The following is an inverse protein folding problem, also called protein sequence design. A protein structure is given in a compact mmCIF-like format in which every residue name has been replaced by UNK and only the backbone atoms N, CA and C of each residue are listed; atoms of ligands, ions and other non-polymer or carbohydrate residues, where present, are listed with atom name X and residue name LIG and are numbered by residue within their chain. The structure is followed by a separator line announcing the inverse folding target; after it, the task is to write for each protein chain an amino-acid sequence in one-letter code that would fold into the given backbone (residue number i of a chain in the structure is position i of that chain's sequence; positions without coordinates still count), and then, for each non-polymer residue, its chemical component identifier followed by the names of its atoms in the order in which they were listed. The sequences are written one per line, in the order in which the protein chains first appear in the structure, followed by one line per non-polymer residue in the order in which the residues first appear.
data_IF_472424645036
#
_entry.id   IF_472424645036
#
_cell.length_a   1.000
_cell.length_b   1.000
_cell.length_c   1.000
_cell.angle_alpha   90.00
_cell.angle_beta   90.00
_cell.angle_gamma   90.00
#
_symmetry.space_group_name_H-M   'P 1'
#
loop_
_entity.id
_entity.type
_entity.pdbx_description
1 polymer ?
#
# COMPACT_ATOMS: atom_id res chain seq x y z
N UNK A 1 85.32 -32.19 -8.05
CA UNK A 1 85.82 -31.32 -6.95
C UNK A 1 84.96 -31.15 -6.33
N UNK A 2 84.48 -31.78 -5.30
CA UNK A 2 85.07 -31.50 -3.43
C UNK A 2 84.03 -30.12 -3.36
N UNK A 3 83.29 -29.90 -2.05
CA UNK A 3 83.33 -29.86 -0.65
C UNK A 3 82.40 -29.61 -0.29
N UNK A 4 81.95 -30.45 0.53
CA UNK A 4 81.43 -29.98 1.98
C UNK A 4 80.40 -29.53 2.84
N UNK A 5 79.32 -29.32 3.21
CA UNK A 5 78.67 -30.19 4.32
C UNK A 5 78.67 -28.58 5.38
N UNK A 6 77.02 -28.23 5.56
CA UNK A 6 77.14 -28.27 7.43
C UNK A 6 75.73 -28.57 7.63
N UNK A 7 75.19 -29.36 8.52
CA UNK A 7 74.23 -29.34 9.25
C UNK A 7 73.88 -28.34 10.42
N UNK A 8 73.29 -27.61 10.05
CA UNK A 8 72.68 -26.99 11.19
C UNK A 8 70.67 -27.27 12.01
N UNK A 9 70.54 -28.03 12.64
CA UNK A 9 69.38 -27.97 13.63
C UNK A 9 68.67 -27.01 14.18
N UNK A 10 67.51 -26.50 13.61
CA UNK A 10 66.78 -25.11 14.51
C UNK A 10 65.31 -25.93 15.12
N UNK A 11 65.16 -26.25 16.11
CA UNK A 11 64.00 -26.78 16.63
C UNK A 11 63.01 -25.07 16.97
N UNK A 12 62.16 -25.30 17.07
CA UNK A 12 61.25 -24.08 17.43
C UNK A 12 59.67 -24.04 16.62
N UNK A 13 58.91 -24.67 17.39
CA UNK A 13 57.57 -24.21 17.87
C UNK A 13 56.57 -24.13 16.86
N UNK A 14 55.52 -25.32 16.80
CA UNK A 14 54.64 -25.53 16.22
C UNK A 14 53.30 -24.36 17.02
N UNK A 15 53.12 -23.43 16.10
CA UNK A 15 51.93 -22.32 16.94
C UNK A 15 50.89 -23.09 16.10
N UNK A 16 49.67 -23.68 17.07
CA UNK A 16 47.89 -23.66 16.67
C UNK A 16 47.69 -22.48 15.98
N UNK A 17 47.43 -22.10 15.15
CA UNK A 17 46.43 -21.33 14.83
C UNK A 17 44.73 -21.54 14.85
N UNK A 18 43.98 -20.92 15.90
CA UNK A 18 42.56 -21.18 15.41
C UNK A 18 41.69 -20.72 14.63
N UNK A 19 41.36 -22.25 13.97
CA UNK A 19 40.33 -21.09 12.78
C UNK A 19 39.34 -21.00 13.26
N UNK A 20 39.08 -19.52 13.21
CA UNK A 20 37.91 -18.81 13.76
C UNK A 20 37.11 -19.22 12.47
N UNK A 21 36.25 -19.45 12.19
CA UNK A 21 35.38 -20.02 11.13
C UNK A 21 34.15 -19.01 11.05
N UNK A 22 34.43 -17.88 10.43
CA UNK A 22 33.45 -16.86 10.18
C UNK A 22 31.71 -17.43 9.45
N UNK A 23 31.09 -17.92 10.50
CA UNK A 23 29.56 -18.25 9.95
C UNK A 23 28.90 -16.88 9.83
N UNK A 24 28.96 -16.26 8.55
CA UNK A 24 28.20 -15.46 8.02
C UNK A 24 26.75 -15.81 8.03
N UNK A 25 26.77 -15.12 9.05
CA UNK A 25 24.74 -15.13 9.50
C UNK A 25 24.49 -14.03 8.98
N UNK A 26 23.48 -14.84 7.45
CA UNK A 26 22.80 -13.60 6.63
C UNK A 26 21.35 -13.67 7.53
N UNK A 27 21.78 -11.91 7.82
CA UNK A 27 20.63 -11.41 8.49
C UNK A 27 19.37 -10.88 7.34
N UNK A 28 18.68 -12.07 7.64
CA UNK A 28 17.29 -11.60 6.78
C UNK A 28 16.94 -10.07 6.99
N UNK A 29 16.91 -9.03 6.15
CA UNK A 29 16.86 -7.86 5.90
C UNK A 29 15.15 -8.28 5.98
N UNK A 30 14.79 -7.76 7.86
CA UNK A 30 13.90 -6.93 7.98
C UNK A 30 13.55 -6.23 7.71
N UNK A 31 12.14 -5.67 6.93
CA UNK A 31 11.71 -4.46 6.28
C UNK A 31 11.18 -3.70 7.28
N UNK A 32 12.59 -3.13 8.12
CA UNK A 32 12.13 -2.26 9.28
C UNK A 32 11.03 -1.02 8.51
N UNK A 33 9.91 -0.58 9.11
CA UNK A 33 8.92 0.25 9.02
C UNK A 33 9.89 1.32 9.32
N UNK A 34 10.15 2.69 8.45
CA UNK A 34 10.83 3.58 8.57
C UNK A 34 9.42 4.48 9.37
N UNK A 35 10.28 5.00 10.34
CA UNK A 35 9.89 6.04 11.16
C UNK A 35 9.45 6.99 10.64
N UNK A 36 8.05 7.45 10.26
CA UNK A 36 7.86 8.71 9.83
C UNK A 36 8.78 9.83 9.96
N UNK A 37 9.79 10.19 8.97
CA UNK A 37 9.80 11.50 8.44
C UNK A 37 9.64 12.15 8.41
N UNK A 38 9.74 13.56 8.96
CA UNK A 38 9.12 14.23 9.53
C UNK A 38 9.05 14.99 8.04
N UNK A 39 8.81 14.64 6.93
CA UNK A 39 8.87 15.78 5.55
C UNK A 39 7.18 14.41 4.86
N UNK A 40 6.28 15.53 3.90
CA UNK A 40 5.35 14.18 3.47
C UNK A 40 6.32 13.99 1.68
N UNK A 41 6.26 12.40 2.23
CA UNK A 41 6.78 11.35 0.93
C UNK A 41 6.21 11.65 -0.36
N UNK A 42 7.38 11.80 -0.93
CA UNK A 42 7.49 12.05 -2.54
C UNK A 42 6.43 10.89 -3.21
N UNK A 43 6.27 11.01 -4.34
CA UNK A 43 5.17 10.16 -5.22
C UNK A 43 5.73 8.82 -5.34
N UNK A 44 6.90 8.02 -5.09
CA UNK A 44 7.53 6.83 -5.74
C UNK A 44 7.02 6.31 -3.89
N UNK A 45 7.54 7.33 -2.84
CA UNK A 45 7.41 6.58 -1.40
C UNK A 45 6.23 6.28 -0.68
N UNK A 46 5.14 7.55 -1.33
CA UNK A 46 3.81 7.22 -1.62
C UNK A 46 2.92 6.32 -1.75
N UNK A 47 3.82 5.86 -3.56
CA UNK A 47 3.00 4.59 -3.54
C UNK A 47 3.71 3.22 -3.37
N UNK A 48 4.84 3.32 -2.41
CA UNK A 48 5.46 2.33 -1.66
C UNK A 48 4.60 1.93 -0.49
N UNK A 49 4.58 2.94 -0.06
CA UNK A 49 3.11 3.18 1.30
C UNK A 49 1.90 2.54 0.57
N UNK A 50 1.23 2.83 -0.09
CA UNK A 50 -0.26 2.97 -0.59
C UNK A 50 -0.05 1.02 -1.01
N UNK A 51 0.91 1.02 -1.35
CA UNK A 51 1.13 -0.45 -1.98
C UNK A 51 0.74 -1.55 -0.84
N UNK A 52 1.07 -1.05 0.46
CA UNK A 52 1.12 -2.18 1.68
C UNK A 52 -0.32 -2.09 1.96
N UNK A 53 -1.26 -1.30 1.52
CA UNK A 53 -2.70 -1.36 2.37
C UNK A 53 -3.73 -2.30 1.64
N UNK A 54 -4.73 -2.59 2.33
CA UNK A 54 -5.91 -3.42 2.01
C UNK A 54 -6.85 -3.14 1.75
N UNK A 55 -7.04 -3.68 0.49
CA UNK A 55 -8.45 -3.38 -0.48
C UNK A 55 -9.52 -3.97 -1.07
N UNK A 56 -10.78 -4.24 -1.74
CA UNK A 56 -10.62 -4.94 -3.37
C UNK A 56 -10.79 -4.10 -4.32
N UNK A 57 -10.19 -4.72 -5.59
CA UNK A 57 -9.83 -4.68 -6.81
C UNK A 57 -10.80 -4.54 -7.50
N UNK A 58 -10.65 -3.50 -8.24
CA UNK A 58 -11.79 -3.26 -9.66
C UNK A 58 -11.34 -3.02 -10.96
N UNK A 59 -11.42 -3.14 -12.09
CA UNK A 59 -11.04 -3.14 -13.49
C UNK A 59 -10.35 -3.73 -13.69
N UNK A 60 -9.27 -3.51 -14.84
CA UNK A 60 -8.83 -4.38 -15.42
C UNK A 60 -7.44 -5.15 -14.76
N UNK A 61 -7.68 -6.06 -14.14
CA UNK A 61 -6.61 -7.06 -12.85
C UNK A 61 -5.24 -6.76 -14.10
N UNK A 62 -5.00 -7.35 -15.63
CA UNK A 62 -3.96 -6.97 -16.08
C UNK A 62 -2.98 -5.56 -16.68
N UNK A 63 -3.73 -4.73 -16.00
CA UNK A 63 -2.94 -3.37 -16.30
C UNK A 63 -2.14 -3.36 -15.68
N UNK A 64 -0.81 -2.68 -16.18
CA UNK A 64 0.40 -2.45 -16.00
C UNK A 64 0.38 -2.10 -14.73
N UNK A 65 -0.32 -0.80 -14.19
CA UNK A 65 -0.32 0.08 -12.98
C UNK A 65 -1.18 0.00 -12.43
N UNK A 66 -1.04 -0.46 -10.92
CA UNK A 66 -2.37 0.17 -10.23
C UNK A 66 -2.58 1.20 -9.85
N UNK A 67 -4.24 2.01 -9.35
CA UNK A 67 -4.11 3.29 -8.40
C UNK A 67 -4.53 2.81 -7.04
N UNK A 68 -3.99 3.38 -6.38
CA UNK A 68 -5.02 2.88 -5.14
C UNK A 68 -5.10 4.38 -4.36
N UNK A 69 -6.75 3.95 -3.94
CA UNK A 69 -7.91 5.35 -3.14
C UNK A 69 -8.02 4.53 -1.88
N UNK A 70 -7.56 5.81 -1.48
CA UNK A 70 -7.74 5.56 0.45
C UNK A 70 -9.53 6.66 0.47
N UNK A 71 -10.26 5.69 0.94
CA UNK A 71 -11.36 6.48 0.74
C UNK A 71 -12.34 6.64 2.34
N UNK A 72 -13.36 7.36 2.39
CA UNK A 72 -14.20 6.80 3.36
C UNK A 72 -15.28 6.83 3.08
N UNK A 73 -16.25 6.02 4.02
CA UNK A 73 -17.21 5.57 3.61
C UNK A 73 -18.27 6.53 3.64
N UNK A 74 -18.44 7.78 4.70
CA UNK A 74 -19.41 8.53 4.65
C UNK A 74 -19.13 9.98 4.08
N UNK A 75 -17.78 9.66 3.25
CA UNK A 75 -17.72 10.81 2.42
C UNK A 75 -18.08 10.87 1.11
N UNK A 76 -19.02 12.16 0.81
CA UNK A 76 -19.81 12.36 -0.48
C UNK A 76 -18.98 12.63 -1.68
N UNK A 77 -17.41 13.19 -1.46
CA UNK A 77 -16.32 13.16 -2.50
C UNK A 77 -15.54 11.61 -2.93
N UNK A 78 -16.12 10.87 -2.31
CA UNK A 78 -15.31 9.40 -2.84
C UNK A 78 -16.02 8.85 -3.49
N UNK A 79 -17.79 9.22 -3.29
CA UNK A 79 -18.59 8.31 -4.35
C UNK A 79 -19.15 9.57 -5.09
N UNK A 80 -18.38 10.57 -5.51
CA UNK A 80 -18.47 11.16 -6.75
C UNK A 80 -17.11 10.53 -7.16
N UNK A 81 -16.02 10.27 -6.82
CA UNK A 81 -15.17 9.51 -7.79
C UNK A 81 -15.16 7.96 -7.85
N UNK A 82 -15.62 7.55 -7.08
CA UNK A 82 -16.25 5.88 -7.56
C UNK A 82 -17.10 5.92 -8.53
N UNK A 83 -18.08 7.22 -8.99
CA UNK A 83 -18.60 7.44 -10.12
C UNK A 83 -18.00 7.45 -11.04
N UNK A 84 -16.88 8.35 -10.66
CA UNK A 84 -16.14 8.95 -12.28
C UNK A 84 -15.30 8.01 -12.67
N UNK A 85 -14.72 7.30 -11.53
CA UNK A 85 -13.85 5.68 -12.10
C UNK A 85 -14.42 4.60 -13.65
N UNK A 86 -16.25 4.68 -13.23
CA UNK A 86 -16.78 3.79 -13.86
C UNK A 86 -16.36 3.26 -15.55
N UNK A 87 -16.29 4.29 -15.58
CA UNK A 87 -15.89 4.24 -17.71
C UNK A 87 -14.45 4.16 -17.31
N UNK A 88 -13.52 4.11 -17.06
CA UNK A 88 -12.11 3.49 -17.26
C UNK A 88 -11.90 2.27 -16.24
N UNK A 89 -12.81 1.63 -15.75
CA UNK A 89 -12.76 -0.06 -15.66
C UNK A 89 -12.02 -0.85 -16.96
N UNK A 90 -12.59 -0.41 -17.88
CA UNK A 90 -11.88 -1.90 -18.80
C UNK A 90 -10.52 -1.34 -18.98
N UNK A 91 -9.67 -0.40 -18.49
CA UNK A 91 -8.30 0.50 -18.52
C UNK A 91 -7.35 0.44 -17.50
N UNK A 92 -7.91 0.55 -16.30
CA UNK A 92 -7.75 0.62 -15.28
C UNK A 92 -7.30 -0.57 -13.95
N UNK A 93 -6.24 -0.99 -13.44
CA UNK A 93 -6.64 -2.04 -12.14
C UNK A 93 -6.80 -0.59 -11.03
N UNK A 94 -7.66 -0.40 -10.33
CA UNK A 94 -7.73 0.51 -9.08
C UNK A 94 -8.12 -0.65 -8.05
N UNK A 95 -7.43 0.04 -6.90
CA UNK A 95 -7.35 -0.83 -5.75
C UNK A 95 -8.04 0.11 -4.49
N UNK A 96 -9.46 0.12 -3.99
CA UNK A 96 -9.95 0.65 -3.07
C UNK A 96 -9.83 0.14 -1.79
N UNK A 97 -9.22 1.01 -0.52
CA UNK A 97 -8.97 0.99 0.43
C UNK A 97 -10.01 1.74 1.68
N UNK A 98 -10.47 1.21 2.72
CA UNK A 98 -11.56 2.17 3.28
C UNK A 98 -10.45 2.28 4.10
N UNK A 99 -10.94 3.79 5.09
CA UNK A 99 -10.32 4.02 5.83
C UNK A 99 -11.41 4.83 6.91
N UNK A 100 -11.03 4.96 8.24
CA UNK A 100 -12.14 5.18 9.20
C UNK A 100 -11.75 6.46 10.21
N UNK A 101 -11.87 7.76 9.14
CA UNK A 101 -11.24 9.20 9.01
C UNK A 101 -12.79 10.28 9.73
N UNK A 102 -13.76 10.15 9.21
CA UNK A 102 -14.41 11.33 9.30
C UNK A 102 -15.55 11.20 10.21
N UNK A 103 -16.14 9.98 10.54
CA UNK A 103 -17.16 10.06 11.79
C UNK A 103 -16.93 8.22 11.76
N UNK A 104 -17.86 8.07 12.67
CA UNK A 104 -17.70 6.94 13.55
C UNK A 104 -18.02 5.87 13.06
N UNK A 105 -18.59 5.86 11.83
CA UNK A 105 -19.58 4.73 10.60
C UNK A 105 -18.54 4.66 9.89
N UNK A 106 -17.87 5.44 9.45
CA UNK A 106 -16.81 5.42 9.03
C UNK A 106 -15.45 4.05 8.64
N UNK A 107 -15.10 3.87 9.50
CA UNK A 107 -14.41 2.54 9.81
C UNK A 107 -15.09 1.19 9.94
N UNK A 108 -16.36 0.94 10.52
CA UNK A 108 -17.34 0.19 10.53
C UNK A 108 -17.86 -0.03 9.14
N UNK A 109 -18.48 1.31 8.45
CA UNK A 109 -18.95 0.88 6.65
C UNK A 109 -18.07 0.00 6.09
N UNK A 110 -16.89 1.09 6.19
CA UNK A 110 -16.15 0.57 5.28
C UNK A 110 -15.51 -0.65 5.99
N UNK A 111 -15.18 -1.39 6.95
CA UNK A 111 -15.42 -2.82 6.69
C UNK A 111 -15.87 -3.70 6.36
N UNK A 112 -16.96 -3.45 6.31
CA UNK A 112 -18.58 -3.99 5.97
C UNK A 112 -18.57 -4.43 4.32
N UNK A 113 -18.34 -3.15 3.44
CA UNK A 113 -18.06 -3.08 2.58
C UNK A 113 -16.43 -4.28 2.34
N UNK A 114 -15.36 -3.96 2.51
CA UNK A 114 -14.18 -4.94 2.59
C UNK A 114 -14.38 -6.44 2.80
N UNK A 115 -15.34 -7.16 3.92
CA UNK A 115 -15.87 -8.07 3.67
C UNK A 115 -17.17 -8.87 3.68
N UNK A 116 -17.74 -8.01 2.30
CA UNK A 116 -18.78 -8.11 1.67
C UNK A 116 -18.34 -9.65 0.81
N UNK A 117 -19.08 -10.63 0.78
CA UNK A 117 -19.22 -11.51 -0.47
C UNK A 117 -18.44 -11.19 -2.05
N UNK A 118 -19.41 -9.64 -2.32
CA UNK A 118 -18.65 -9.20 -3.38
C UNK A 118 -18.59 -7.41 -3.16
N UNK A 119 -17.35 -6.60 -2.71
CA UNK A 119 -17.35 -5.90 -2.28
C UNK A 119 -17.78 -4.78 -3.32
N UNK A 120 -17.52 -4.73 -4.74
CA UNK A 120 -18.12 -3.93 -6.01
C UNK A 120 -19.22 -4.07 -5.91
N UNK A 121 -20.11 -4.86 -5.19
CA UNK A 121 -21.61 -4.61 -5.12
C UNK A 121 -21.40 -3.90 -4.64
N UNK A 122 -21.66 -4.61 -2.76
CA UNK A 122 -21.80 -3.71 -1.85
C UNK A 122 -21.21 -2.14 -1.85
N UNK A 123 -19.73 -1.88 -2.70
CA UNK A 123 -20.07 -0.42 -2.93
C UNK A 123 -20.49 0.49 -3.95
N UNK A 124 -21.21 -0.27 -4.97
CA UNK A 124 -22.42 0.25 -5.41
C UNK A 124 -23.60 0.71 -4.92
N UNK A 125 -23.92 -0.23 -4.03
CA UNK A 125 -24.93 0.36 -3.11
C UNK A 125 -24.66 1.34 -2.47
N UNK A 126 -23.78 0.80 -1.59
CA UNK A 126 -23.06 2.10 -0.65
C UNK A 126 -23.32 3.66 -0.82
N UNK A 127 -23.06 3.78 -2.06
CA UNK A 127 -21.97 4.86 -2.55
C UNK A 127 -22.93 5.76 -3.80
N UNK A 128 -24.15 4.72 -4.05
CA UNK A 128 -25.17 5.38 -4.16
C UNK A 128 -26.35 5.55 -3.27
N UNK A 129 -26.43 4.88 -2.33
CA UNK A 129 -27.10 5.51 -0.87
C UNK A 129 -26.31 6.74 -0.35
N UNK A 130 -25.50 7.25 -0.23
CA UNK A 130 -24.96 8.23 0.28
C UNK A 130 -24.81 9.23 -0.52
N UNK A 131 -25.04 9.34 -1.95
CA UNK A 131 -25.16 10.19 -2.74
C UNK A 131 -26.57 11.09 -2.83
N UNK A 132 -27.07 9.81 -2.26
CA UNK A 132 -28.81 10.24 -2.18
C UNK A 132 -29.09 11.14 -0.89
N UNK A 133 -28.07 11.01 0.17
CA UNK A 133 -27.67 11.43 1.33
C UNK A 133 -28.82 10.15 2.35
N UNK A 134 -28.67 8.54 1.49
CA UNK A 134 -28.79 7.59 2.56
C UNK A 134 -28.23 7.07 3.15
N UNK A 135 -27.19 7.78 3.77
CA UNK A 135 -25.96 7.41 4.81
C UNK A 135 -25.41 5.74 4.63
N UNK A 136 -25.57 5.04 3.41
CA UNK A 136 -24.90 4.44 3.11
C UNK A 136 -25.18 2.56 3.45
N UNK A 137 -24.91 1.52 3.53
CA UNK A 137 -25.23 0.14 3.56
C UNK A 137 -25.16 -0.32 4.99
N UNK A 138 -26.12 -0.89 5.71
CA UNK A 138 -26.10 -1.06 7.03
C UNK A 138 -24.82 -2.05 6.97
N UNK A 139 -24.35 -1.89 8.55
CA UNK A 139 -22.96 -2.35 9.45
C UNK A 139 -23.46 -3.71 9.83
N UNK A 140 -22.98 -4.27 9.30
CA UNK A 140 -23.40 -6.39 10.34
C UNK A 140 -23.09 -6.15 11.41
N UNK A 141 -23.39 -6.81 12.81
CA UNK A 141 -23.46 -6.77 14.30
C UNK A 141 -21.59 -7.32 14.38
N UNK A 142 -21.49 -8.48 13.42
CA UNK A 142 -20.38 -9.35 13.43
C UNK A 142 -19.62 -9.50 12.21
N UNK A 143 -18.98 -8.30 12.27
CA UNK A 143 -18.09 -7.93 11.82
C UNK A 143 -16.51 -8.72 11.98
N UNK A 144 -16.04 -9.21 10.92
CA UNK A 144 -14.61 -10.07 11.36
C UNK A 144 -13.55 -8.87 11.86
N UNK A 145 -12.78 -9.48 12.65
CA UNK A 145 -11.66 -8.90 14.13
C UNK A 145 -10.86 -8.22 12.85
N UNK A 146 -10.22 -9.35 11.71
CA UNK A 146 -8.87 -9.08 10.76
C UNK A 146 -9.32 -8.02 9.91
N UNK A 147 -10.73 -7.78 9.40
CA UNK A 147 -10.92 -6.59 8.52
C UNK A 147 -11.17 -5.70 9.41
N UNK A 148 -11.63 -5.64 10.34
CA UNK A 148 -12.12 -3.94 11.11
C UNK A 148 -10.35 -4.02 10.77
N UNK A 149 -9.17 -4.89 11.59
CA UNK A 149 -7.91 -4.18 11.71
C UNK A 149 -7.30 -3.84 10.24
N UNK A 150 -7.37 -4.39 8.99
CA UNK A 150 -7.04 -3.96 8.10
C UNK A 150 -7.81 -2.68 7.77
N UNK A 151 -8.95 -2.06 8.07
CA UNK A 151 -9.04 -0.84 7.43
C UNK A 151 -8.66 0.31 9.22
N UNK A 152 -8.07 -0.29 10.06
CA UNK A 152 -7.36 0.71 11.16
C UNK A 152 -5.83 0.87 10.43
N UNK A 153 -5.53 -0.14 9.51
CA UNK A 153 -4.28 -0.43 9.23
C UNK A 153 -4.39 0.73 8.17
N UNK A 154 -4.84 0.45 6.91
CA UNK A 154 -4.81 1.70 5.96
C UNK A 154 -5.43 2.92 6.47
N UNK A 155 -6.03 2.92 7.46
CA UNK A 155 -6.00 4.62 8.17
C UNK A 155 -4.52 5.14 8.53
N UNK A 156 -4.03 4.17 9.36
CA UNK A 156 -2.68 4.51 9.56
C UNK A 156 -1.67 4.69 8.36
N UNK A 157 -1.38 4.04 7.26
CA UNK A 157 -0.84 4.03 6.19
C UNK A 157 -1.52 5.98 5.55
N UNK A 158 -2.65 5.62 5.70
CA UNK A 158 -3.30 7.21 4.96
C UNK A 158 -2.40 8.53 5.97
N UNK A 159 -2.37 8.29 7.49
CA UNK A 159 -1.54 9.14 8.03
C UNK A 159 -0.16 9.42 7.98
N UNK A 160 0.46 8.38 7.20
CA UNK A 160 1.79 8.26 7.12
C UNK A 160 2.14 9.35 5.51
N UNK A 161 0.79 9.03 4.72
CA UNK A 161 1.22 9.87 3.82
C UNK A 161 1.22 11.28 3.97
N UNK A 162 0.62 12.03 4.75
CA UNK A 162 0.37 13.00 5.56
C UNK A 162 -0.81 13.69 4.68
N UNK A 163 -2.17 12.66 4.26
CA UNK A 163 -2.83 13.75 3.47
C UNK A 163 -3.87 14.13 4.75
N UNK A 164 -4.80 15.16 4.04
CA UNK A 164 -5.39 16.40 4.60
C UNK A 164 -6.58 15.67 4.03
N UNK A 165 -7.59 15.07 3.26
CA UNK A 165 -8.61 14.74 2.51
C UNK A 165 -8.71 13.38 2.06
N UNK A 166 -10.00 13.14 2.26
CA UNK A 166 -10.44 11.85 0.86
C UNK A 166 -11.54 12.30 0.06
N UNK A 167 -11.53 11.86 -1.00
CA UNK A 167 -10.23 10.46 -1.75
C UNK A 167 -9.09 10.94 -1.64
N UNK A 168 -8.49 10.00 -1.58
CA UNK A 168 -6.72 10.42 -1.66
C UNK A 168 -6.42 9.03 -3.19
N UNK A 169 -5.90 9.84 -4.17
CA UNK A 169 -5.75 8.73 -5.22
C UNK A 169 -4.08 8.98 -5.14
N UNK A 170 -3.32 7.49 -4.92
CA UNK A 170 -2.06 7.34 -5.44
C UNK A 170 -2.09 6.53 -6.40
N UNK A 171 -0.88 7.15 -7.77
CA UNK A 171 -0.86 6.86 -9.08
C UNK A 171 0.47 6.46 -9.07
N UNK A 172 0.49 5.87 -10.20
CA UNK A 172 1.81 5.49 -11.54
C UNK A 172 1.22 6.13 -12.40
N UNK A 173 2.05 7.11 -13.13
CA UNK A 173 1.07 7.01 -14.48
C UNK A 173 1.11 6.47 -15.56
N UNK A 174 0.78 5.17 -16.40
CA UNK A 174 1.07 4.24 -17.45
C UNK A 174 1.78 4.93 -18.41
N UNK A 175 1.74 6.19 -19.05
CA UNK A 175 2.83 6.73 -20.16
C UNK A 175 3.69 7.31 -19.85
N UNK A 176 4.29 8.07 -18.45
CA UNK A 176 5.33 8.46 -18.52
C UNK A 176 6.07 7.80 -17.00
N UNK A 177 5.63 7.21 -16.36
CA UNK A 177 6.04 6.32 -15.58
C UNK A 177 5.82 7.05 -14.07
N UNK A 178 5.73 8.46 -14.21
CA UNK A 178 5.75 9.43 -13.30
C UNK A 178 4.38 8.35 -11.66
N UNK A 179 4.86 8.96 -10.47
CA UNK A 179 4.11 8.54 -9.34
C UNK A 179 3.38 10.18 -8.65
N UNK A 180 2.74 9.30 -8.32
CA UNK A 180 1.88 10.87 -7.77
C UNK A 180 0.88 10.68 -6.84
N UNK A 181 0.18 11.69 -5.89
CA UNK A 181 -0.75 11.71 -5.09
C UNK A 181 -1.57 12.49 -5.71
N UNK A 182 -2.82 12.45 -5.68
CA UNK A 182 -4.06 13.73 -5.96
C UNK A 182 -5.13 13.39 -4.84
N UNK A 183 -5.14 14.62 -3.90
CA UNK A 183 -6.20 14.47 -2.88
C UNK A 183 -7.59 15.05 -3.65
N UNK A 184 -8.34 14.93 -3.07
CA UNK A 184 -10.39 14.98 -3.50
C UNK A 184 -10.50 13.81 -5.00
N UNK A 185 -12.04 14.35 -4.91
CA UNK A 185 -12.45 13.68 -6.28
C UNK A 185 -12.18 14.35 -7.15
N UNK A 186 -11.73 13.58 -8.33
CA UNK A 186 -11.64 14.36 -9.66
C UNK A 186 -13.00 13.52 -10.95
N UNK A 187 -12.91 13.93 -12.01
CA UNK A 187 -13.50 13.61 -12.92
C UNK A 187 -12.92 12.87 -13.66
N UNK A 188 -13.13 12.06 -15.00
CA UNK A 188 -13.23 10.88 -15.35
C UNK A 188 -12.04 11.28 -16.54
N UNK A 189 -11.96 12.66 -16.80
CA UNK A 189 -10.73 12.65 -18.01
C UNK A 189 -8.99 12.92 -16.70
N UNK A 190 -9.51 13.76 -16.29
CA UNK A 190 -8.50 14.04 -14.95
C UNK A 190 -8.09 12.79 -14.65
N UNK A 191 -8.92 11.91 -13.65
CA UNK A 191 -8.63 10.44 -13.57
C UNK A 191 -7.28 9.77 -14.52
N UNK A 192 -8.30 9.53 -15.35
CA UNK A 192 -7.65 8.94 -17.02
C UNK A 192 -6.40 9.66 -17.22
N UNK A 193 -5.86 11.10 -16.91
CA UNK A 193 -4.21 12.10 -17.22
C UNK A 193 -3.97 11.62 -16.39
N UNK A 194 -4.05 11.61 -14.59
CA UNK A 194 -2.97 11.18 -14.05
C UNK A 194 -2.78 9.51 -13.81
N UNK A 195 -3.70 8.91 -14.66
CA UNK A 195 -3.50 7.46 -14.65
C UNK A 195 -2.46 7.40 -15.96
N UNK A 196 -2.80 7.62 -16.67
CA UNK A 196 -1.98 7.81 -18.27
C UNK A 196 -2.56 7.02 -18.97
N UNK A 197 -3.73 6.52 -19.12
CA UNK A 197 -4.87 5.72 -19.98
C UNK A 197 -5.99 6.49 -20.91
#
# INVERSE_FOLDING_TARGET
MTTRRTLALGLGAIALAPLAACSKKEEAAGATAAAPSGRKPNGVEAYGIASRGTGFTVGALMAANTVYVFFDSTCPHCAELWKSSQPLLGKLKMVWMPIGLLRPQSGPQGAAILSAPDPVKAMNEHEASVLQRGGGISVPSNLPDDVVRKVKDNTELFRQLQAESVPLIVYRNAQSGQHGMHAGAVDTATLAALAGV
#
